data_IF_298374482310
#
_entry.id   IF_298374482310
#
_cell.length_a   1.000
_cell.length_b   1.000
_cell.length_c   1.000
_cell.angle_alpha   90.00
_cell.angle_beta   90.00
_cell.angle_gamma   90.00
#
_symmetry.space_group_name_H-M   'P 1'
#
loop_
_entity.id
_entity.type
_entity.pdbx_description
1 polymer ?
#
# COMPACT_ATOMS: atom_id res chain seq x y z
N UNK A 1 4.99 53.39 -26.54
CA UNK A 1 5.57 52.46 -25.37
C UNK A 1 4.33 50.82 -25.75
N UNK A 2 5.46 49.66 -25.85
CA UNK A 2 5.38 48.55 -26.53
C UNK A 2 5.85 47.24 -25.27
N UNK A 3 4.46 46.74 -24.68
CA UNK A 3 4.71 45.73 -23.23
C UNK A 3 4.79 44.62 -24.30
N UNK A 4 6.15 44.23 -23.81
CA UNK A 4 6.47 42.66 -24.01
C UNK A 4 6.10 41.86 -22.70
N UNK A 5 5.31 41.08 -22.79
CA UNK A 5 4.84 39.96 -22.18
C UNK A 5 5.67 38.73 -22.39
N UNK A 6 6.63 38.66 -21.57
CA UNK A 6 7.57 37.49 -21.29
C UNK A 6 6.17 36.21 -20.48
N UNK A 7 6.13 35.43 -21.48
CA UNK A 7 5.76 34.30 -21.26
C UNK A 7 6.69 33.56 -20.24
N UNK A 8 6.28 33.74 -18.96
CA UNK A 8 6.91 32.23 -18.03
C UNK A 8 6.20 31.34 -18.33
N UNK A 9 7.04 30.30 -19.09
CA UNK A 9 6.45 28.92 -18.75
C UNK A 9 6.70 28.35 -18.02
N UNK A 10 5.83 28.43 -16.30
CA UNK A 10 6.24 27.76 -15.16
C UNK A 10 5.99 26.02 -16.16
N UNK A 11 7.15 25.40 -15.89
CA UNK A 11 7.58 23.73 -16.62
C UNK A 11 6.70 23.18 -14.51
N UNK A 12 6.03 23.09 -14.65
CA UNK A 12 5.65 22.12 -13.03
C UNK A 12 6.48 21.00 -13.39
N UNK A 13 7.74 21.44 -12.62
CA UNK A 13 8.16 20.21 -12.60
C UNK A 13 7.46 18.98 -11.20
N UNK A 14 6.84 17.80 -11.91
CA UNK A 14 6.57 16.84 -11.27
C UNK A 14 7.67 16.19 -10.19
N UNK A 15 7.64 16.83 -8.86
CA UNK A 15 8.14 16.29 -7.87
C UNK A 15 8.60 14.60 -7.89
N UNK A 16 8.11 13.34 -8.93
CA UNK A 16 7.96 12.79 -9.08
C UNK A 16 9.41 11.72 -9.68
N UNK A 17 10.78 13.17 -10.42
CA UNK A 17 11.38 12.65 -11.03
C UNK A 17 12.65 12.50 -10.32
N UNK A 18 12.73 12.94 -9.12
CA UNK A 18 14.06 13.56 -8.14
C UNK A 18 14.57 11.89 -7.99
N UNK A 19 14.42 10.93 -8.40
CA UNK A 19 15.11 9.48 -8.20
C UNK A 19 15.40 8.38 -9.14
N UNK A 20 15.45 9.39 -10.25
CA UNK A 20 16.12 8.82 -11.65
C UNK A 20 17.27 9.27 -12.30
N UNK A 21 18.52 8.77 -11.23
CA UNK A 21 19.89 8.42 -11.93
C UNK A 21 20.79 8.07 -10.65
N UNK A 22 20.91 7.11 -10.59
CA UNK A 22 22.17 6.50 -9.86
C UNK A 22 22.32 4.61 -10.34
N UNK A 23 23.03 5.08 -11.61
CA UNK A 23 23.36 3.79 -12.74
C UNK A 23 23.91 2.52 -11.56
N UNK A 24 23.95 1.67 -10.89
CA UNK A 24 24.37 0.65 -10.42
C UNK A 24 23.07 -0.48 -9.62
N UNK A 25 21.49 0.23 -9.37
CA UNK A 25 21.21 0.40 -8.29
C UNK A 25 20.41 -1.13 -9.27
N UNK A 26 20.74 -2.14 -7.84
CA UNK A 26 19.57 -3.48 -7.97
C UNK A 26 18.14 -3.42 -7.83
N UNK A 27 17.24 -4.20 -8.37
CA UNK A 27 15.80 -3.82 -8.58
C UNK A 27 15.61 -4.86 -7.40
N UNK A 28 15.09 -3.47 -6.30
CA UNK A 28 14.82 -4.07 -4.79
C UNK A 28 13.76 -3.05 -4.56
N UNK A 29 12.80 -3.40 -3.98
CA UNK A 29 11.97 -2.68 -3.02
C UNK A 29 12.77 -1.43 -2.35
N UNK A 30 12.21 0.06 -2.39
CA UNK A 30 12.64 1.40 -1.43
C UNK A 30 12.48 0.91 0.18
N UNK A 31 13.37 1.19 0.80
CA UNK A 31 12.93 1.61 2.36
C UNK A 31 12.32 2.44 2.73
N UNK A 32 11.02 1.88 3.87
CA UNK A 32 10.49 2.70 4.57
C UNK A 32 10.79 4.46 4.63
N UNK A 33 12.10 4.22 4.66
CA UNK A 33 12.37 5.98 5.04
C UNK A 33 12.43 6.95 3.58
N UNK A 34 12.02 5.69 2.76
CA UNK A 34 12.15 6.24 1.70
C UNK A 34 10.73 6.36 1.28
N UNK A 35 9.65 5.71 1.86
CA UNK A 35 8.26 5.35 1.89
C UNK A 35 8.30 4.51 0.96
N UNK A 36 8.78 3.53 0.82
CA UNK A 36 8.72 2.39 0.05
C UNK A 36 7.89 1.51 0.32
N UNK A 37 7.54 1.86 1.70
CA UNK A 37 5.85 1.16 1.69
C UNK A 37 4.83 2.51 2.20
N UNK A 38 4.30 2.87 2.10
CA UNK A 38 3.11 3.50 2.27
C UNK A 38 1.60 2.88 2.65
N UNK A 39 1.00 3.35 3.92
CA UNK A 39 0.04 2.68 4.44
C UNK A 39 -1.17 3.51 4.80
N UNK A 40 -2.11 3.48 4.01
CA UNK A 40 -3.64 4.22 3.94
C UNK A 40 -4.59 3.91 4.61
N UNK A 41 -5.12 4.49 5.56
CA UNK A 41 -6.47 3.70 6.04
C UNK A 41 -7.62 4.54 5.31
N UNK A 42 -8.60 3.53 4.68
CA UNK A 42 -10.08 4.05 4.17
C UNK A 42 -10.57 4.92 4.73
N UNK A 43 -10.89 5.82 5.04
CA UNK A 43 -11.66 6.47 5.62
C UNK A 43 -12.95 6.20 5.81
N UNK A 44 -13.88 5.85 4.62
CA UNK A 44 -15.01 5.35 4.53
C UNK A 44 -15.22 3.72 4.69
N UNK A 45 -14.63 3.33 4.82
CA UNK A 45 -15.03 2.18 5.11
C UNK A 45 -13.81 1.45 6.47
N UNK A 46 -13.77 1.57 7.49
CA UNK A 46 -13.06 1.40 8.97
C UNK A 46 -12.04 0.49 8.77
N UNK A 47 -12.87 -1.34 7.83
CA UNK A 47 -12.04 -2.05 7.74
C UNK A 47 -11.07 -2.26 6.44
N UNK A 48 -11.31 -1.81 6.15
CA UNK A 48 -10.57 -1.04 4.86
C UNK A 48 -9.38 -0.53 4.34
N UNK A 49 -8.25 -0.52 3.70
CA UNK A 49 -6.66 0.06 3.55
C UNK A 49 -6.36 -0.10 2.47
N UNK A 50 -5.38 0.89 1.87
CA UNK A 50 -4.26 0.57 0.93
C UNK A 50 -2.73 0.31 1.37
N UNK A 51 -2.06 -0.39 0.66
CA UNK A 51 -0.66 -0.32 1.13
C UNK A 51 0.31 -0.33 -0.65
N UNK A 52 0.52 0.80 -0.60
CA UNK A 52 1.65 1.19 -2.08
C UNK A 52 2.90 1.10 -1.61
N UNK A 53 3.48 0.17 -2.44
CA UNK A 53 4.85 -0.30 -3.01
C UNK A 53 5.52 0.25 -3.81
N UNK A 54 6.78 0.86 -3.66
CA UNK A 54 7.38 1.55 -4.24
C UNK A 54 9.00 0.68 -4.60
N UNK A 55 9.63 0.96 -5.99
CA UNK A 55 10.52 0.05 -6.11
C UNK A 55 11.51 0.77 -6.79
N UNK A 56 13.13 0.54 -7.19
CA UNK A 56 13.82 1.83 -7.51
C UNK A 56 14.06 1.52 -8.66
N UNK A 57 12.94 0.39 -9.60
CA UNK A 57 13.55 0.65 -11.13
C UNK A 57 12.00 0.51 -12.00
N UNK A 58 12.07 0.75 -12.77
CA UNK A 58 10.60 0.92 -13.78
C UNK A 58 10.19 -0.80 -13.64
N UNK A 59 8.93 -1.00 -13.65
CA UNK A 59 8.20 -2.38 -13.86
C UNK A 59 7.37 -2.70 -14.96
N UNK A 60 8.23 -4.11 -15.41
CA UNK A 60 7.58 -4.09 -16.40
C UNK A 60 5.61 -4.42 -16.11
N UNK A 61 4.91 -4.19 -17.80
CA UNK A 61 4.08 -3.91 -17.65
C UNK A 61 3.14 -5.61 -17.68
N UNK A 62 2.67 -6.03 -16.52
CA UNK A 62 2.24 -7.02 -16.28
C UNK A 62 0.75 -6.76 -15.68
N UNK A 63 -0.70 -8.05 -15.76
CA UNK A 63 -1.29 -8.38 -14.28
C UNK A 63 -1.24 -8.44 -12.92
N UNK A 64 -1.13 -7.81 -12.36
CA UNK A 64 -0.95 -7.83 -11.00
C UNK A 64 -2.06 -8.40 -10.08
N UNK A 65 -3.05 -8.80 -10.71
CA UNK A 65 -4.31 -9.59 -10.09
C UNK A 65 -4.20 -10.72 -9.16
N UNK A 66 -4.05 -10.93 -8.05
CA UNK A 66 -3.74 -11.94 -7.44
C UNK A 66 -2.44 -11.77 -6.40
N UNK A 67 -1.53 -10.64 -6.56
CA UNK A 67 -0.56 -10.68 -5.65
C UNK A 67 -1.16 -10.42 -4.02
N UNK A 68 -0.68 -11.04 -3.06
CA UNK A 68 -1.38 -10.48 -1.99
C UNK A 68 0.32 -10.41 -1.28
N UNK A 69 0.67 -9.50 -0.99
CA UNK A 69 2.36 -8.64 -0.85
C UNK A 69 2.44 -8.94 0.87
N UNK A 70 1.44 -9.18 1.55
CA UNK A 70 1.33 -9.02 3.16
C UNK A 70 0.50 -10.07 3.77
N UNK A 71 0.81 -11.18 4.70
CA UNK A 71 -0.02 -11.21 6.26
C UNK A 71 0.13 -10.47 7.11
N UNK A 72 -0.60 -10.50 8.25
CA UNK A 72 -0.68 -10.17 9.39
C UNK A 72 0.48 -10.69 10.64
N UNK A 73 0.83 -9.78 11.12
CA UNK A 73 2.02 -10.38 12.13
C UNK A 73 0.75 -10.95 13.64
N UNK A 74 1.62 -12.16 13.95
CA UNK A 74 1.07 -12.62 15.46
C UNK A 74 0.14 -11.75 16.25
N UNK A 75 1.15 -10.89 16.62
CA UNK A 75 0.30 -9.90 17.43
C UNK A 75 -0.61 -9.25 17.43
N UNK A 76 -0.33 -8.80 15.70
CA UNK A 76 -1.76 -8.06 15.49
C UNK A 76 -2.78 -8.78 15.46
N UNK A 77 -2.87 -10.25 15.20
CA UNK A 77 -3.76 -11.03 14.72
C UNK A 77 -3.94 -11.38 16.19
N UNK A 78 -3.42 -10.91 17.49
CA UNK A 78 -4.09 -11.31 18.59
C UNK A 78 -4.55 -9.70 19.43
N UNK A 79 -4.04 -8.07 18.53
CA UNK A 79 -4.96 -7.22 18.88
C UNK A 79 -6.07 -6.90 18.23
N UNK A 80 -6.52 -7.41 16.93
CA UNK A 80 -7.52 -8.08 16.49
C UNK A 80 -8.51 -8.47 17.00
N UNK A 81 -8.13 -9.69 18.09
CA UNK A 81 -8.95 -10.69 19.01
C UNK A 81 -9.09 -9.91 20.07
N UNK A 82 -8.41 -9.59 20.63
CA UNK A 82 -8.48 -8.97 22.01
C UNK A 82 -9.34 -7.53 21.86
N UNK A 83 -10.12 -6.71 21.11
CA UNK A 83 -10.45 -5.79 20.87
C UNK A 83 -12.43 -5.95 20.79
N UNK A 84 -12.70 -7.33 20.56
CA UNK A 84 -13.79 -7.65 20.59
C UNK A 84 -14.31 -8.98 20.91
N UNK A 85 -15.09 -9.44 22.14
CA UNK A 85 -15.41 -10.76 22.86
C UNK A 85 -16.18 -11.57 21.56
N UNK A 86 -15.41 -12.58 21.29
CA UNK A 86 -16.27 -13.94 20.08
C UNK A 86 -15.63 -14.00 18.89
N UNK A 87 -14.36 -14.14 18.73
CA UNK A 87 -13.27 -13.76 17.74
C UNK A 87 -12.62 -15.32 17.71
N UNK A 88 -12.88 -16.35 16.42
CA UNK A 88 -12.03 -17.13 16.11
C UNK A 88 -10.68 -16.96 15.51
N UNK A 89 -10.64 -16.01 14.07
CA UNK A 89 -9.71 -15.64 13.96
C UNK A 89 -9.40 -14.12 12.96
N UNK A 90 -8.96 -13.52 11.84
CA UNK A 90 -8.86 -12.35 11.55
C UNK A 90 -8.23 -12.99 10.06
N UNK A 91 -8.37 -12.09 9.19
CA UNK A 91 -7.37 -11.98 8.01
C UNK A 91 -7.65 -11.17 7.08
N UNK A 92 -6.87 -10.54 6.11
CA UNK A 92 -6.65 -9.60 4.85
C UNK A 92 -7.20 -10.58 3.88
N UNK A 93 -8.36 -9.84 3.20
CA UNK A 93 -8.71 -10.26 1.95
C UNK A 93 -8.44 -9.18 0.70
N UNK A 94 -7.05 -9.83 0.27
CA UNK A 94 -7.30 -8.50 -1.67
C UNK A 94 -8.24 -8.97 -2.33
N UNK A 95 -8.51 -6.45 -2.12
CA UNK A 95 -9.70 -6.63 -2.83
C UNK A 95 -9.03 -6.06 -4.65
N UNK A 96 -8.20 -5.98 -4.55
CA UNK A 96 -7.89 -4.92 -6.08
C UNK A 96 -6.20 -4.94 -5.74
N UNK A 97 -5.47 -4.66 -7.04
CA UNK A 97 -4.07 -4.19 -7.18
C UNK A 97 -3.59 -3.89 -8.74
N UNK A 98 -3.44 -3.01 -8.43
CA UNK A 98 -2.79 -2.16 -9.89
C UNK A 98 -1.53 -1.32 -9.36
N UNK A 99 -1.03 -0.50 -10.87
CA UNK A 99 0.31 -0.25 -11.16
C UNK A 99 -0.08 1.43 -11.05
N UNK A 100 1.04 1.89 -10.43
CA UNK A 100 0.74 3.45 -9.85
C UNK A 100 2.19 4.11 -10.90
N UNK A 101 1.78 4.78 -11.96
CA UNK A 101 3.23 5.10 -12.73
C UNK A 101 3.89 4.10 -13.15
N UNK A 102 4.89 4.03 -13.40
CA UNK A 102 6.09 2.99 -13.63
C UNK A 102 6.83 2.03 -12.81
N UNK A 103 6.57 2.76 -11.39
CA UNK A 103 7.36 2.18 -10.47
C UNK A 103 6.73 1.99 -8.70
N UNK A 104 5.50 1.82 -9.19
CA UNK A 104 4.53 1.62 -7.61
C UNK A 104 3.58 0.64 -8.18
N UNK A 105 3.34 0.06 -7.24
CA UNK A 105 1.66 -1.05 -7.00
C UNK A 105 0.93 -0.93 -5.85
N UNK A 106 0.03 -0.26 -5.64
CA UNK A 106 -0.86 -0.27 -5.21
C UNK A 106 -2.01 -1.41 -4.60
N UNK A 107 -2.02 -2.26 -3.58
CA UNK A 107 -3.12 -3.22 -3.52
C UNK A 107 -4.31 -2.88 -2.52
N UNK A 108 -5.01 -2.94 -2.40
CA UNK A 108 -6.46 -2.17 -1.21
C UNK A 108 -6.11 -3.73 -1.03
N UNK A 109 -6.58 -3.81 0.56
CA UNK A 109 -7.40 -4.65 1.25
C UNK A 109 -8.30 -4.47 1.79
N UNK A 110 -9.32 -5.20 2.61
CA UNK A 110 -10.79 -5.70 3.88
C UNK A 110 -9.91 -6.75 4.47
N UNK A 111 -9.81 -6.02 5.80
CA UNK A 111 -9.99 -6.76 7.14
C UNK A 111 -11.15 -7.80 7.66
N UNK A 112 -11.54 -8.92 7.62
CA UNK A 112 -12.28 -9.48 8.03
C UNK A 112 -11.95 -10.49 9.15
N UNK A 113 -12.91 -10.52 9.93
CA UNK A 113 -12.81 -10.96 11.31
C UNK A 113 -14.46 -11.89 11.44
N UNK A 114 -13.77 -13.20 11.78
CA UNK A 114 -14.76 -14.71 11.97
C UNK A 114 -15.06 -14.27 13.30
N UNK A 115 -16.75 -14.20 13.74
CA UNK A 115 -17.22 -15.08 14.78
C UNK A 115 -17.16 -16.30 15.06
N UNK A 116 -17.44 -17.25 15.89
CA UNK A 116 -18.04 -18.02 16.45
C UNK A 116 -18.79 -18.93 16.35
N UNK A 117 -19.58 -17.97 15.78
CA UNK A 117 -21.02 -18.82 14.83
C UNK A 117 -20.97 -18.80 13.12
N UNK A 118 -19.72 -17.92 12.45
CA UNK A 118 -19.37 -17.82 10.99
C UNK A 118 -19.75 -16.74 10.68
N UNK A 119 -20.15 -15.57 11.64
CA UNK A 119 -20.93 -14.14 11.16
C UNK A 119 -19.51 -12.99 10.69
N UNK A 120 -19.63 -12.46 9.45
CA UNK A 120 -18.43 -11.38 9.26
C UNK A 120 -18.66 -10.48 10.49
N UNK A 121 -17.67 -9.70 10.78
CA UNK A 121 -17.88 -8.57 11.54
C UNK A 121 -17.40 -7.46 10.20
N UNK A 122 -18.06 -6.38 9.89
CA UNK A 122 -17.59 -5.51 9.03
C UNK A 122 -17.10 -3.99 9.52
N UNK A 123 -17.68 -4.01 11.19
CA UNK A 123 -17.56 -2.51 11.85
C UNK A 123 -15.63 -2.83 13.04
N UNK A 124 -14.98 -3.94 12.58
CA UNK A 124 -13.98 -3.85 12.45
C UNK A 124 -13.17 -2.26 12.11
N UNK A 125 -12.49 -1.82 13.05
CA UNK A 125 -11.33 -0.92 12.97
C UNK A 125 -9.93 -1.10 12.70
N UNK A 126 -9.53 -0.62 11.95
CA UNK A 126 -7.90 -0.86 11.40
C UNK A 126 -7.22 0.13 12.40
N UNK A 127 -6.13 -0.35 13.11
CA UNK A 127 -5.33 0.63 14.04
C UNK A 127 -4.61 1.76 13.04
N UNK A 128 -4.49 2.62 13.50
CA UNK A 128 -3.74 4.26 12.77
C UNK A 128 -2.35 3.28 12.50
N UNK A 129 -1.46 2.23 13.17
CA UNK A 129 -0.80 1.44 13.12
C UNK A 129 -0.74 0.21 13.23
N UNK A 130 -0.16 -0.39 11.79
CA UNK A 130 -0.03 -1.91 11.46
C UNK A 130 1.06 -2.33 11.53
N UNK A 131 1.65 -3.50 12.17
CA UNK A 131 2.22 -4.33 11.72
C UNK A 131 2.49 -5.85 10.62
N UNK A 132 2.84 -5.86 9.71
CA UNK A 132 3.00 -6.69 8.41
C UNK A 132 3.82 -7.51 8.28
N UNK A 133 3.67 -8.50 7.38
CA UNK A 133 4.95 -9.37 6.72
C UNK A 133 4.68 -9.09 5.75
N UNK A 134 5.79 -8.80 5.22
CA UNK A 134 6.05 -9.09 3.34
C UNK A 134 6.37 -10.68 2.68
N UNK A 135 5.26 -11.03 1.96
CA UNK A 135 5.55 -12.15 1.44
C UNK A 135 6.00 -12.26 0.19
N UNK A 136 7.21 -13.10 -0.03
CA UNK A 136 8.49 -13.43 -0.83
C UNK A 136 7.97 -13.74 -2.07
N UNK A 137 6.96 -14.97 -2.05
CA UNK A 137 6.86 -15.65 -2.75
C UNK A 137 6.04 -14.88 -4.23
N UNK A 138 4.96 -13.80 -3.42
CA UNK A 138 4.52 -12.62 -4.68
C UNK A 138 5.16 -11.93 -5.21
N UNK A 139 6.59 -11.16 -4.19
CA UNK A 139 7.54 -10.23 -4.59
C UNK A 139 8.21 -11.21 -5.67
N UNK A 140 8.73 -12.32 -5.65
CA UNK A 140 8.86 -13.25 -6.64
C UNK A 140 8.45 -13.04 -7.95
N UNK A 141 7.34 -12.64 -8.17
CA UNK A 141 6.57 -12.38 -9.63
C UNK A 141 6.16 -10.80 -10.29
N UNK A 142 7.11 -10.30 -9.30
CA UNK A 142 7.24 -8.74 -10.00
C UNK A 142 8.44 -8.24 -10.32
N UNK A 143 8.68 -7.94 -11.70
CA UNK A 143 9.89 -7.72 -12.83
C UNK A 143 9.70 -6.16 -12.76
N UNK A 144 11.10 -5.94 -13.29
CA UNK A 144 11.83 -5.07 -13.81
C UNK A 144 11.39 -4.84 -15.23
N UNK A 145 11.75 -3.99 -16.22
CA UNK A 145 11.44 -3.67 -17.61
C UNK A 145 12.48 -4.75 -18.21
N UNK A 146 13.65 -4.99 -17.84
CA UNK A 146 14.60 -5.87 -18.25
C UNK A 146 14.21 -7.34 -17.80
N UNK A 147 13.18 -7.57 -17.77
CA UNK A 147 12.69 -9.10 -16.61
C UNK A 147 13.67 -9.72 -15.43
N UNK A 148 14.03 -9.00 -14.86
CA UNK A 148 14.98 -9.00 -13.55
C UNK A 148 13.16 -9.21 -12.90
N UNK A 149 13.86 -10.40 -11.51
CA UNK A 149 12.64 -10.29 -10.29
C UNK A 149 13.14 -9.74 -9.53
N UNK A 150 12.18 -9.37 -8.95
CA UNK A 150 12.44 -8.59 -7.44
C UNK A 150 13.39 -9.59 -6.91
N UNK A 151 14.26 -9.06 -5.73
CA UNK A 151 15.62 -9.71 -4.86
C UNK A 151 14.88 -10.25 -3.48
N UNK A 152 14.48 -11.23 -2.61
CA UNK A 152 14.15 -11.67 -1.69
C UNK A 152 14.96 -10.64 -0.74
N UNK A 153 13.62 -9.94 0.16
CA UNK A 153 13.72 -9.30 0.99
C UNK A 153 14.46 -10.11 2.28
N UNK A 154 15.58 -9.35 2.76
CA UNK A 154 16.81 -9.98 4.19
C UNK A 154 15.44 -10.16 5.21
N UNK A 155 15.28 -11.25 5.59
CA UNK A 155 14.31 -11.77 7.04
C UNK A 155 14.28 -11.19 7.86
N UNK A 156 15.39 -10.16 8.13
CA UNK A 156 14.87 -9.23 9.43
C UNK A 156 14.28 -7.74 8.71
N UNK A 157 13.63 -7.26 7.09
CA UNK A 157 13.24 -6.73 6.70
C UNK A 157 12.23 -7.36 6.11
N UNK A 158 11.23 -8.44 6.50
CA UNK A 158 9.99 -8.61 6.40
C UNK A 158 9.16 -8.09 7.02
N UNK A 159 9.28 -7.74 8.54
CA UNK A 159 8.12 -7.10 9.03
C UNK A 159 8.36 -5.71 9.38
N UNK A 160 7.52 -5.13 9.23
CA UNK A 160 7.25 -3.34 9.15
C UNK A 160 5.89 -3.13 9.88
N UNK A 161 6.46 -2.25 11.33
CA UNK A 161 5.38 -1.34 11.26
C UNK A 161 5.37 -0.57 10.34
N UNK A 162 3.97 0.17 9.73
CA UNK A 162 3.57 0.97 9.12
C UNK A 162 2.87 2.01 10.42
N UNK A 163 2.56 3.20 9.85
CA UNK A 163 1.90 4.41 9.94
C UNK A 163 0.55 4.93 9.50
N UNK A 164 -0.13 5.09 9.66
CA UNK A 164 -1.07 5.33 8.83
C UNK A 164 -0.75 7.21 8.09
N UNK A 165 -0.40 7.37 7.18
CA UNK A 165 -0.16 8.60 6.08
C UNK A 165 -0.84 8.98 5.27
N UNK A 166 -2.49 8.57 5.74
CA UNK A 166 -3.27 10.04 5.37
C UNK A 166 -3.32 11.56 6.54
N UNK A 167 -2.76 12.25 5.39
CA UNK A 167 -2.92 13.88 5.53
C UNK A 167 -4.63 14.35 5.16
N UNK A 168 -5.09 14.16 5.92
CA UNK A 168 -6.82 14.46 5.62
C UNK A 168 -7.21 14.16 4.39
N UNK A 169 -8.28 12.94 4.34
CA UNK A 169 -9.29 13.50 3.45
C UNK A 169 -10.79 12.93 3.80
N UNK A 170 -11.69 13.73 3.99
CA UNK A 170 -13.22 13.61 4.59
C UNK A 170 -14.19 12.71 3.78
N UNK A 171 -14.73 11.76 4.33
CA UNK A 171 -15.67 11.14 4.01
C UNK A 171 -16.85 12.20 3.42
N UNK A 172 -17.10 12.79 2.36
CA UNK A 172 -18.23 13.71 2.02
C UNK A 172 -19.35 12.64 2.12
N UNK A 173 -20.37 12.66 3.07
CA UNK A 173 -21.36 12.15 3.08
C UNK A 173 -21.92 12.31 1.91
N UNK A 174 -22.46 11.94 1.17
CA UNK A 174 -23.46 12.26 0.22
C UNK A 174 -25.14 12.34 1.23
N UNK A 175 -25.73 13.39 1.48
CA UNK A 175 -26.87 13.51 2.05
C UNK A 175 -27.78 13.22 1.03
N UNK A 176 -28.41 12.54 1.40
CA UNK A 176 -30.11 11.76 0.72
C UNK A 176 -30.68 12.76 0.46
N UNK A 177 -30.62 13.40 -0.96
CA UNK A 177 -31.81 14.31 -1.22
C UNK A 177 -33.15 13.84 -0.86
N UNK A 178 -33.66 14.75 -0.27
CA UNK A 178 -35.14 14.86 0.39
C UNK A 178 -36.43 14.03 -0.78
#
# INVERSE_FOLDING_TARGET
MQFFVMVLMISTLHHSDLFAQDSNSHFALLSDEQNGIVFFKDECKKNAFSLIFSFSQDLKDASYQGLTLVDFSKNFKEDLKSSHDGIVYAYLEVQSSQKIGNRQIRIDYIAKKVSDDGGLDTDLDISEQIEILLLDEDFKRIFNVSGQSLEVMDISKKTRTLVNSNLETSCLQTFKGN
#
